data_IF_470522870566
#
_entry.id   IF_470522870566
#
_cell.length_a   1.000
_cell.length_b   1.000
_cell.length_c   1.000
_cell.angle_alpha   90.00
_cell.angle_beta   90.00
_cell.angle_gamma   90.00
#
_symmetry.space_group_name_H-M   'P 1'
#
loop_
_entity.id
_entity.type
_entity.pdbx_description
1 polymer ?
#
# COMPACT_ATOMS: atom_id res chain seq x y z
N UNK A 1 -3.02 3.50 -5.03
CA UNK A 1 -1.47 3.66 -5.15
C UNK A 1 -1.28 4.03 -6.60
N UNK A 2 -0.87 4.92 -7.18
CA UNK A 2 -0.53 5.30 -8.81
C UNK A 2 0.84 4.63 -8.75
N UNK A 3 0.61 3.60 -10.13
CA UNK A 3 1.81 2.93 -10.24
C UNK A 3 2.58 3.61 -11.67
N UNK A 4 3.13 5.01 -11.74
CA UNK A 4 3.48 5.24 -12.97
C UNK A 4 4.57 4.96 -13.60
N UNK A 5 4.45 4.18 -14.74
CA UNK A 5 5.56 4.02 -16.05
C UNK A 5 5.13 4.27 -17.03
N UNK A 6 5.76 5.10 -17.48
CA UNK A 6 5.98 6.07 -18.80
C UNK A 6 7.24 6.04 -18.87
N UNK A 7 8.17 5.43 -20.54
CA UNK A 7 8.95 5.94 -21.02
C UNK A 7 10.20 6.94 -20.51
N UNK A 8 10.77 7.15 -19.33
CA UNK A 8 11.61 7.80 -18.79
C UNK A 8 11.71 7.50 -16.53
N UNK A 9 12.22 6.27 -17.11
CA UNK A 9 11.66 5.18 -15.49
C UNK A 9 12.54 6.00 -14.54
N UNK A 10 11.61 6.77 -13.35
CA UNK A 10 11.58 7.01 -12.37
C UNK A 10 10.85 6.35 -11.33
N UNK A 11 11.76 5.16 -10.90
CA UNK A 11 11.40 3.71 -10.41
C UNK A 11 10.90 4.11 -8.69
N UNK A 12 9.52 4.76 -8.63
CA UNK A 12 8.94 5.16 -7.69
C UNK A 12 7.38 5.29 -8.10
N UNK A 13 6.58 4.79 -7.15
CA UNK A 13 5.07 4.93 -7.11
C UNK A 13 4.46 6.27 -6.05
N UNK A 14 3.11 6.43 -6.45
CA UNK A 14 2.46 7.61 -5.65
C UNK A 14 1.62 6.64 -4.86
N UNK A 15 1.45 7.73 -3.38
CA UNK A 15 0.62 6.56 -2.77
C UNK A 15 -0.76 7.22 -1.90
N UNK A 16 -1.82 6.84 -1.46
CA UNK A 16 -2.22 7.09 -0.02
C UNK A 16 -3.06 6.32 0.48
N UNK A 17 -2.75 6.30 1.98
CA UNK A 17 -3.24 5.40 2.95
C UNK A 17 -4.31 6.63 3.87
N UNK A 18 -5.16 5.83 3.94
CA UNK A 18 -6.16 6.44 5.34
C UNK A 18 -6.81 5.38 5.71
N UNK A 19 -6.53 5.16 7.18
CA UNK A 19 -6.68 4.56 8.19
C UNK A 19 -7.45 5.08 9.85
N UNK A 20 -8.15 4.84 10.21
CA UNK A 20 -8.49 4.68 11.57
C UNK A 20 -7.37 4.53 12.45
N UNK A 21 -7.46 5.54 13.38
CA UNK A 21 -6.46 5.49 14.57
C UNK A 21 -7.15 5.63 16.05
N UNK A 22 -7.19 4.49 16.85
CA UNK A 22 -7.82 4.20 18.28
C UNK A 22 -6.69 4.80 19.04
N UNK A 23 -7.27 5.74 20.11
CA UNK A 23 -5.85 6.32 20.89
C UNK A 23 -6.75 5.56 22.32
N UNK A 24 -6.18 3.75 22.41
CA UNK A 24 -6.26 3.24 24.26
C UNK A 24 -5.61 3.80 24.85
N UNK A 25 -4.51 4.53 24.63
CA UNK A 25 -3.64 5.40 26.30
C UNK A 25 -3.44 6.63 25.84
N UNK A 26 -3.90 7.73 27.28
CA UNK A 26 -3.34 9.52 26.95
C UNK A 26 -2.35 9.75 25.92
N UNK A 27 -1.67 9.77 24.45
CA UNK A 27 -0.80 10.04 23.60
C UNK A 27 -1.34 11.21 22.86
N UNK A 28 0.15 12.05 23.11
CA UNK A 28 -0.23 13.06 22.07
C UNK A 28 0.88 13.07 20.76
N UNK A 29 1.39 11.33 20.92
CA UNK A 29 2.20 11.04 19.50
C UNK A 29 1.80 9.90 18.72
N UNK A 30 1.76 9.81 17.82
CA UNK A 30 0.79 8.64 16.30
C UNK A 30 2.49 7.73 16.11
N UNK A 31 3.07 6.69 16.11
CA UNK A 31 4.10 5.98 15.60
C UNK A 31 3.79 5.23 14.81
N UNK A 32 4.22 5.56 13.58
CA UNK A 32 4.10 4.37 12.39
C UNK A 32 5.42 3.81 11.79
N UNK A 33 5.69 3.21 11.27
CA UNK A 33 7.13 2.43 10.55
C UNK A 33 6.44 2.94 8.92
N UNK A 34 7.29 3.79 8.42
CA UNK A 34 7.81 4.26 7.10
C UNK A 34 9.36 4.49 6.64
N UNK A 35 9.56 3.58 5.88
CA UNK A 35 10.93 3.62 4.91
C UNK A 35 10.90 3.71 3.56
N UNK A 36 11.66 4.33 3.64
CA UNK A 36 12.04 5.21 2.14
C UNK A 36 10.67 5.71 1.84
N UNK A 37 9.89 6.33 1.94
CA UNK A 37 8.70 6.94 1.59
C UNK A 37 8.65 8.86 2.01
N UNK A 38 8.34 9.63 1.02
CA UNK A 38 8.29 11.04 1.12
C UNK A 38 7.21 11.27 1.45
N UNK A 39 6.83 11.73 2.40
CA UNK A 39 5.34 12.19 2.81
C UNK A 39 4.90 13.42 2.62
N UNK A 40 4.10 13.38 1.70
CA UNK A 40 3.65 15.14 0.47
C UNK A 40 2.61 15.76 1.82
N UNK A 41 1.66 15.10 2.11
CA UNK A 41 0.17 15.41 3.10
C UNK A 41 0.52 14.72 3.60
N UNK A 42 -0.35 15.01 4.93
CA UNK A 42 -0.04 14.56 6.20
C UNK A 42 -2.03 15.25 6.79
N UNK A 43 -2.46 14.45 7.04
CA UNK A 43 -4.04 14.70 7.79
C UNK A 43 -4.34 13.86 8.98
N UNK A 44 -4.93 14.87 9.88
CA UNK A 44 -5.56 14.26 11.26
C UNK A 44 -7.33 14.67 11.12
N UNK A 45 -7.99 13.76 10.98
CA UNK A 45 -9.34 14.34 11.65
C UNK A 45 -10.49 13.92 12.35
N UNK A 46 -11.05 14.46 12.95
CA UNK A 46 -11.58 13.41 14.24
C UNK A 46 -13.36 12.85 12.95
N UNK A 47 -14.23 12.37 14.21
CA UNK A 47 -15.52 11.67 13.34
C UNK A 47 -16.26 12.53 12.85
N UNK A 48 -15.97 14.00 12.83
CA UNK A 48 -16.96 14.49 12.37
C UNK A 48 -16.33 15.36 11.43
N UNK A 49 -15.34 15.00 11.11
CA UNK A 49 -13.99 15.47 9.67
C UNK A 49 -13.42 16.72 10.38
N UNK A 50 -13.19 17.19 11.73
CA UNK A 50 -12.58 18.75 11.45
C UNK A 50 -10.95 18.33 11.93
N UNK A 51 -10.45 19.19 10.94
CA UNK A 51 -9.08 19.06 11.11
C UNK A 51 -8.62 19.48 12.87
N UNK A 52 -7.97 18.21 13.30
CA UNK A 52 -6.94 18.12 14.09
C UNK A 52 -5.37 18.36 14.19
N UNK A 53 -5.23 19.34 14.75
CA UNK A 53 -3.63 19.96 14.60
C UNK A 53 -2.34 19.01 15.13
N UNK A 54 -1.54 19.16 13.91
CA UNK A 54 -0.62 18.38 14.36
C UNK A 54 0.23 19.40 14.17
N UNK A 55 1.85 19.50 15.46
CA UNK A 55 2.59 20.59 15.39
C UNK A 55 3.87 19.90 14.42
N UNK A 56 4.40 19.06 14.36
CA UNK A 56 5.29 18.18 13.81
C UNK A 56 4.98 16.85 14.21
N UNK A 57 6.22 16.48 12.52
CA UNK A 57 6.08 15.25 12.35
C UNK A 57 8.24 14.48 12.13
N UNK A 58 8.11 13.88 12.67
CA UNK A 58 9.80 14.01 12.78
C UNK A 58 9.50 11.63 12.65
N UNK A 59 11.03 11.89 11.44
CA UNK A 59 11.40 10.75 10.86
C UNK A 59 12.70 10.43 11.48
N UNK A 60 12.85 8.76 11.86
CA UNK A 60 14.24 8.44 12.55
C UNK A 60 14.62 7.15 11.61
N UNK A 61 15.35 7.21 10.69
CA UNK A 61 16.09 6.87 9.93
C UNK A 61 16.51 5.43 10.37
N UNK A 62 16.72 5.04 11.80
CA UNK A 62 17.51 4.10 12.20
C UNK A 62 16.37 2.99 12.98
N UNK A 63 15.26 3.30 13.01
CA UNK A 63 14.10 2.88 13.57
C UNK A 63 12.89 2.70 12.60
N UNK A 64 13.20 3.45 11.25
CA UNK A 64 12.18 3.55 10.23
C UNK A 64 10.69 3.58 10.68
N UNK A 65 10.85 4.76 11.49
CA UNK A 65 9.52 5.40 12.08
C UNK A 65 9.31 7.13 11.49
N UNK A 66 7.68 7.08 11.64
CA UNK A 66 7.20 8.11 11.41
C UNK A 66 6.54 8.56 13.25
N UNK A 67 7.21 10.02 13.33
CA UNK A 67 6.36 9.92 14.42
C UNK A 67 5.55 11.22 14.49
N UNK A 68 4.34 11.42 14.82
CA UNK A 68 2.91 12.44 14.25
C UNK A 68 3.08 13.15 15.62
N UNK A 69 3.22 14.45 15.90
CA UNK A 69 3.22 14.91 17.32
C UNK A 69 1.86 15.81 16.91
N UNK A 70 0.86 16.07 17.85
CA UNK A 70 -0.49 16.46 18.24
C UNK A 70 0.22 17.23 19.40
N UNK A 71 -0.82 18.66 18.92
CA UNK A 71 -0.92 19.90 19.87
C UNK A 71 -1.32 19.18 21.39
N UNK A 72 -2.10 18.13 21.43
CA UNK A 72 -2.85 18.00 22.62
C UNK A 72 -3.21 16.64 22.61
N UNK A 73 -3.06 15.30 23.50
CA UNK A 73 -3.25 14.05 23.56
C UNK A 73 -4.78 14.30 23.82
N UNK A 74 -5.58 13.67 22.79
CA UNK A 74 -6.88 13.16 22.53
C UNK A 74 -7.27 12.54 23.69
N UNK A 75 -8.78 12.17 24.29
CA UNK A 75 -9.38 11.47 25.16
C UNK A 75 -9.10 10.07 24.84
N UNK A 76 -9.00 9.19 25.94
CA UNK A 76 -8.51 7.98 25.68
C UNK A 76 -10.30 7.06 24.70
N UNK A 77 -9.99 6.10 23.99
CA UNK A 77 -11.53 5.82 23.54
C UNK A 77 -11.71 6.45 22.15
N UNK A 78 -11.13 7.59 21.89
CA UNK A 78 -11.21 8.75 20.24
C UNK A 78 -10.36 7.75 19.50
N UNK A 79 -11.55 7.89 18.31
CA UNK A 79 -11.32 7.13 16.88
C UNK A 79 -10.94 8.75 16.10
N UNK A 80 -9.45 8.75 15.29
CA UNK A 80 -9.77 9.55 14.56
C UNK A 80 -9.01 9.14 13.35
N UNK A 81 -9.13 9.63 12.12
CA UNK A 81 -8.87 8.93 10.40
C UNK A 81 -7.83 9.72 10.37
N UNK A 82 -6.41 9.52 10.07
CA UNK A 82 -5.24 9.85 9.37
C UNK A 82 -5.24 9.23 7.73
N UNK A 83 -5.16 10.77 7.41
CA UNK A 83 -4.68 10.46 5.96
C UNK A 83 -3.07 10.87 5.68
N UNK A 84 -2.39 9.77 4.74
CA UNK A 84 -1.30 10.38 4.53
C UNK A 84 -1.21 10.07 2.78
N UNK A 85 -0.87 10.91 2.23
CA UNK A 85 -0.14 11.41 1.01
C UNK A 85 1.47 11.08 0.42
N UNK A 86 2.00 10.08 -0.55
CA UNK A 86 3.10 9.97 -0.43
C UNK A 86 3.48 9.58 -1.61
N UNK A 87 4.96 9.49 -1.82
CA UNK A 87 6.01 8.80 -2.56
C UNK A 87 6.86 7.94 -2.00
N UNK A 88 6.63 6.82 -2.55
CA UNK A 88 7.73 5.76 -2.47
C UNK A 88 8.95 5.20 -3.67
N UNK A 89 9.55 4.23 -3.45
CA UNK A 89 10.78 3.61 -4.62
C UNK A 89 10.03 2.11 -4.70
N UNK A 90 9.95 2.24 -6.39
CA UNK A 90 10.01 0.36 -6.47
C UNK A 90 11.36 -0.06 -6.47
N UNK A 91 11.61 -0.80 -6.10
CA UNK A 91 13.03 -1.17 -5.01
C UNK A 91 13.34 -2.19 -6.46
N UNK A 92 14.54 -2.60 -6.29
CA UNK A 92 15.14 -4.24 -7.01
C UNK A 92 14.57 -5.24 -5.71
N UNK A 93 14.52 -6.21 -6.36
CA UNK A 93 13.71 -7.70 -5.71
C UNK A 93 14.38 -7.67 -4.36
N UNK A 94 15.74 -7.67 -3.91
CA UNK A 94 16.79 -8.11 -2.75
C UNK A 94 16.54 -7.23 -1.80
N UNK A 95 15.55 -6.00 -1.61
CA UNK A 95 15.03 -5.51 -0.82
C UNK A 95 13.85 -5.10 -0.06
N UNK A 96 13.17 -6.50 -0.88
CA UNK A 96 11.83 -6.20 -0.90
C UNK A 96 10.67 -5.30 -0.56
N UNK A 97 9.67 -4.91 -0.16
CA UNK A 97 8.76 -4.10 -0.33
C UNK A 97 7.72 -4.18 -1.71
N UNK A 98 7.63 -3.09 -2.09
CA UNK A 98 7.17 -3.25 -3.59
C UNK A 98 8.39 -3.21 -4.63
N UNK A 99 8.76 -4.67 -5.77
CA UNK A 99 9.97 -4.06 -6.52
C UNK A 99 9.49 -4.42 -7.71
N UNK A 100 10.60 -4.32 -8.81
CA UNK A 100 10.19 -4.71 -10.30
C UNK A 100 11.23 -5.87 -10.58
N UNK A 101 10.48 -6.67 -11.25
CA UNK A 101 10.91 -7.58 -11.85
C UNK A 101 10.46 -8.30 -13.65
N UNK A 102 11.39 -9.16 -14.48
CA UNK A 102 11.10 -8.96 -15.66
C UNK A 102 11.23 -10.88 -16.08
N UNK A 103 10.70 -11.40 -17.05
CA UNK A 103 10.59 -12.63 -17.56
C UNK A 103 11.12 -12.03 -19.30
N UNK A 104 11.73 -13.35 -19.96
CA UNK A 104 11.91 -13.22 -21.26
C UNK A 104 11.23 -13.78 -22.09
N UNK A 105 10.42 -13.59 -22.95
CA UNK A 105 9.57 -14.52 -24.26
C UNK A 105 10.00 -15.11 -25.04
N UNK A 106 9.62 -16.21 -25.62
CA UNK A 106 10.51 -17.14 -26.62
C UNK A 106 10.55 -16.13 -27.34
N UNK A 107 10.44 -15.18 -27.94
CA UNK A 107 11.13 -13.85 -29.12
C UNK A 107 11.97 -13.46 -28.05
N UNK A 108 12.74 -13.64 -27.06
CA UNK A 108 13.43 -12.36 -26.15
C UNK A 108 12.92 -11.46 -26.17
N UNK A 109 11.79 -10.93 -26.23
CA UNK A 109 11.17 -9.86 -25.50
C UNK A 109 11.39 -9.68 -23.99
N UNK A 110 11.38 -8.63 -23.49
CA UNK A 110 11.83 -8.38 -21.64
C UNK A 110 10.33 -7.63 -21.55
N UNK A 111 9.61 -8.64 -20.81
CA UNK A 111 8.33 -7.80 -20.39
C UNK A 111 8.38 -7.81 -18.42
N UNK A 112 8.32 -6.57 -18.01
CA UNK A 112 8.59 -5.71 -16.84
C UNK A 112 7.47 -6.13 -16.12
N UNK A 113 7.13 -6.45 -14.52
CA UNK A 113 6.06 -6.62 -13.87
C UNK A 113 6.52 -5.64 -12.75
N UNK A 114 5.96 -5.08 -11.35
CA UNK A 114 5.78 -5.19 -10.25
C UNK A 114 5.49 -6.02 -9.54
N UNK A 115 6.07 -6.11 -8.40
CA UNK A 115 5.20 -7.16 -7.47
C UNK A 115 5.80 -6.82 -6.49
N UNK A 116 4.96 -7.20 -5.19
CA UNK A 116 5.20 -6.83 -3.71
C UNK A 116 5.94 -8.64 -2.73
N UNK A 117 6.88 -8.32 -1.98
CA UNK A 117 7.53 -9.14 -0.80
C UNK A 117 7.54 -7.95 0.55
N UNK A 118 6.28 -8.66 1.43
CA UNK A 118 6.28 -7.69 2.59
C UNK A 118 7.08 -8.27 3.93
N UNK A 119 7.02 -9.20 3.89
CA UNK A 119 7.84 -10.33 4.39
C UNK A 119 9.24 -10.23 4.92
N UNK A 120 9.77 -9.68 6.26
CA UNK A 120 8.69 -10.12 7.43
C UNK A 120 8.72 -8.47 7.86
N UNK A 121 8.74 -7.16 7.71
CA UNK A 121 8.96 -5.89 7.49
C UNK A 121 9.19 -4.69 6.47
N UNK A 122 9.07 -5.02 5.84
CA UNK A 122 8.73 -4.22 3.95
C UNK A 122 7.60 -3.42 3.97
N UNK A 123 6.72 -3.99 4.67
CA UNK A 123 5.13 -3.12 3.88
C UNK A 123 5.33 -1.88 4.50
N UNK A 124 6.48 -1.35 5.34
CA UNK A 124 6.69 0.10 6.03
C UNK A 124 7.37 0.82 4.56
N UNK A 125 7.83 -0.13 3.72
CA UNK A 125 8.70 0.69 2.55
C UNK A 125 7.59 0.92 1.37
N UNK A 126 6.15 0.28 1.40
CA UNK A 126 5.03 0.68 0.67
C UNK A 126 4.08 1.30 0.74
N UNK A 127 3.46 1.35 2.41
CA UNK A 127 2.67 2.48 3.08
C UNK A 127 3.12 2.33 4.24
N UNK A 128 2.82 3.52 4.69
CA UNK A 128 3.28 4.10 6.06
C UNK A 128 2.14 3.38 7.24
N UNK A 129 2.61 2.00 8.17
CA UNK A 129 1.76 1.13 9.00
C UNK A 129 2.34 1.45 10.15
N UNK A 130 1.61 0.70 11.18
CA UNK A 130 1.89 -0.45 12.60
C UNK A 130 2.62 -1.81 11.72
N UNK A 131 3.73 -1.91 11.48
CA UNK A 131 4.34 -2.84 10.80
C UNK A 131 5.10 -4.11 11.75
N UNK A 132 3.40 -4.73 12.38
CA UNK A 132 4.27 -5.07 13.45
C UNK A 132 3.24 -6.54 13.27
N UNK A 133 3.58 -8.11 13.59
CA UNK A 133 2.53 -9.11 13.38
C UNK A 133 1.42 -8.64 14.15
N UNK A 134 1.58 -8.01 15.27
CA UNK A 134 0.34 -8.27 16.03
C UNK A 134 -0.75 -7.34 15.25
N UNK A 135 0.16 -6.10 14.75
CA UNK A 135 -1.26 -5.14 14.29
C UNK A 135 -1.73 -5.38 13.40
N UNK A 136 -3.05 -6.51 13.55
CA UNK A 136 -3.61 -6.78 12.32
C UNK A 136 -5.06 -5.54 12.26
N UNK A 137 -5.19 -5.56 10.69
CA UNK A 137 -6.58 -5.02 9.61
C UNK A 137 -7.29 -5.30 9.20
N UNK A 138 -8.19 -4.67 8.44
CA UNK A 138 -8.76 -5.13 7.58
C UNK A 138 -8.14 -4.19 6.22
N UNK A 139 -7.55 -4.74 5.02
CA UNK A 139 -6.95 -3.96 4.38
C UNK A 139 -7.96 -3.71 3.09
N UNK A 140 -8.16 -2.40 1.99
CA UNK A 140 -9.12 -1.68 1.31
C UNK A 140 -7.80 -1.67 0.30
N UNK A 141 -7.29 -2.58 -0.82
CA UNK A 141 -6.83 -1.91 -2.06
C UNK A 141 -7.39 -0.90 -3.29
N UNK A 142 -6.36 -0.10 -4.02
CA UNK A 142 -7.39 0.32 -5.31
C UNK A 142 -5.78 0.33 -5.76
N UNK A 143 -5.70 0.42 -7.07
CA UNK A 143 -4.52 0.08 -8.13
C UNK A 143 -4.71 1.31 -9.25
N UNK A 144 -4.17 2.12 -9.43
CA UNK A 144 -4.29 2.00 -10.57
C UNK A 144 -2.31 2.23 -11.42
N UNK A 145 -2.90 1.52 -12.71
CA UNK A 145 -1.81 0.74 -13.65
C UNK A 145 -1.75 1.34 -15.13
N UNK A 146 -1.17 0.82 -16.41
CA UNK A 146 -1.52 0.60 -17.30
C UNK A 146 -2.50 -0.40 -17.88
N UNK A 147 -3.72 0.11 -18.60
CA UNK A 147 -4.30 -0.41 -18.68
C UNK A 147 -3.44 -2.11 -19.63
N UNK A 148 -2.84 -1.98 -20.58
CA UNK A 148 -1.89 -3.23 -21.01
C UNK A 148 -1.88 -4.47 -19.87
N UNK A 149 -1.45 -4.01 -18.64
CA UNK A 149 -1.04 -5.08 -17.87
C UNK A 149 -2.42 -5.83 -17.14
N UNK A 150 -2.17 -6.25 -16.47
CA UNK A 150 -3.27 -7.08 -15.18
C UNK A 150 -2.48 -6.87 -13.66
N UNK A 151 -3.55 -6.13 -12.84
CA UNK A 151 -3.23 -5.86 -11.51
C UNK A 151 -4.21 -6.68 -10.52
N UNK A 152 -3.33 -7.70 -9.63
CA UNK A 152 -3.96 -8.76 -8.46
C UNK A 152 -3.42 -8.17 -7.47
N UNK A 153 -4.38 -9.03 -6.20
CA UNK A 153 -4.09 -8.51 -4.95
C UNK A 153 -4.82 -9.92 -4.20
N UNK A 154 -4.46 -9.48 -2.92
CA UNK A 154 -5.10 -10.98 -1.58
C UNK A 154 -6.89 -11.16 -2.18
N UNK A 155 -7.07 -10.63 -2.81
CA UNK A 155 -8.67 -10.65 -2.85
C UNK A 155 -9.01 -10.60 -4.48
N UNK A 156 -10.25 -11.13 -4.63
CA UNK A 156 -10.25 -11.22 -5.91
C UNK A 156 -10.64 -9.82 -6.68
N UNK A 157 -10.51 -9.76 -7.76
CA UNK A 157 -10.44 -8.50 -8.55
C UNK A 157 -11.87 -8.16 -9.49
N UNK A 158 -12.06 -6.93 -9.12
CA UNK A 158 -13.37 -6.50 -9.70
C UNK A 158 -13.26 -6.16 -11.00
N UNK A 159 -14.21 -5.31 -11.86
CA UNK A 159 -14.19 -4.77 -12.96
C UNK A 159 -13.22 -3.52 -12.87
N UNK A 160 -12.47 -3.61 -13.75
CA UNK A 160 -11.38 -2.48 -13.79
C UNK A 160 -11.97 -1.01 -14.41
N UNK A 161 -11.73 0.02 -14.17
CA UNK A 161 -12.73 1.31 -14.52
C UNK A 161 -11.76 1.95 -15.06
N UNK A 162 -11.65 2.43 -16.61
CA UNK A 162 -10.74 2.88 -17.23
C UNK A 162 -10.36 4.36 -17.01
N UNK A 163 -9.34 5.01 -16.75
CA UNK A 163 -9.31 6.74 -16.52
C UNK A 163 -8.80 7.52 -17.93
N UNK A 164 -8.58 7.00 -19.16
CA UNK A 164 -8.49 7.51 -20.03
C UNK A 164 -6.93 7.05 -20.51
N UNK A 165 -6.09 7.29 -21.14
CA UNK A 165 -5.00 7.95 -21.17
C UNK A 165 -3.63 6.70 -21.40
N UNK A 166 -4.59 5.17 -21.44
CA UNK A 166 -3.73 4.00 -20.68
C UNK A 166 -3.57 3.64 -19.51
N UNK A 167 -4.62 4.57 -18.70
CA UNK A 167 -4.50 3.68 -17.64
C UNK A 167 -6.07 3.00 -17.20
N UNK A 168 -5.84 2.42 -16.20
CA UNK A 168 -7.04 1.90 -15.39
C UNK A 168 -6.90 1.58 -13.93
N UNK A 169 -7.88 1.59 -13.39
CA UNK A 169 -8.21 1.38 -11.99
C UNK A 169 -9.28 0.72 -11.51
N UNK A 170 -8.36 -0.27 -10.53
CA UNK A 170 -9.07 -1.62 -9.99
C UNK A 170 -9.56 -1.55 -8.20
N UNK A 171 -10.46 -1.93 -7.78
CA UNK A 171 -10.55 -2.04 -6.47
C UNK A 171 -10.84 -3.10 -5.83
N UNK A 172 -10.01 -3.58 -5.19
CA UNK A 172 -10.22 -4.93 -4.21
C UNK A 172 -11.33 -5.00 -3.11
N UNK A 173 -11.92 -6.27 -3.37
CA UNK A 173 -12.71 -6.52 -1.98
C UNK A 173 -11.99 -6.13 -0.46
N UNK A 174 -12.41 -5.81 0.38
CA UNK A 174 -11.68 -5.77 1.88
C UNK A 174 -11.28 -7.57 2.32
N UNK A 175 -10.41 -7.45 2.57
CA UNK A 175 -9.60 -8.40 3.10
C UNK A 175 -9.75 -9.27 4.42
N UNK A 176 -9.65 -10.88 4.79
CA UNK A 176 -10.18 -11.23 6.21
C UNK A 176 -9.25 -10.43 7.09
N UNK A 177 -9.56 -10.00 8.91
CA UNK A 177 -8.87 -9.39 9.26
C UNK A 177 -7.15 -10.36 9.95
N UNK A 178 -6.14 -9.04 9.15
CA UNK A 178 -4.79 -10.17 8.74
C UNK A 178 -3.48 -9.05 8.88
N UNK A 179 -2.20 -9.40 8.98
CA UNK A 179 -1.63 -8.91 9.68
C UNK A 179 -0.37 -7.96 8.29
N UNK A 180 0.60 -7.06 8.26
CA UNK A 180 0.85 -6.11 7.56
C UNK A 180 1.79 -7.45 6.08
N UNK A 181 2.87 -8.04 7.18
CA UNK A 181 3.85 -8.51 5.62
C UNK A 181 3.13 -9.60 5.05
N UNK A 182 1.42 -10.25 5.38
CA UNK A 182 0.69 -11.15 4.10
C UNK A 182 -0.43 -10.24 3.14
N UNK A 183 -0.33 -8.56 3.18
CA UNK A 183 -0.54 -8.17 2.16
C UNK A 183 0.28 -8.28 0.87
N UNK A 184 -0.63 -8.22 -0.84
CA UNK A 184 -0.23 -8.88 -1.76
C UNK A 184 -0.49 -7.74 -2.70
N UNK A 185 0.14 -7.35 -3.73
CA UNK A 185 0.02 -7.10 -4.86
C UNK A 185 0.79 -6.96 -6.28
N UNK A 186 0.55 -6.93 -7.42
CA UNK A 186 1.01 -7.46 -8.55
C UNK A 186 0.62 -6.63 -9.28
N UNK A 187 1.04 -6.26 -10.70
CA UNK A 187 1.00 -5.56 -11.69
C UNK A 187 1.82 -6.10 -13.06
N UNK A 188 1.62 -6.54 -13.98
CA UNK A 188 2.40 -7.51 -15.20
C UNK A 188 1.36 -7.69 -15.93
N UNK A 189 2.22 -8.07 -17.28
CA UNK A 189 1.28 -8.60 -18.66
C UNK A 189 1.03 -9.93 -18.56
N UNK A 190 0.25 -10.02 -17.24
CA UNK A 190 0.23 -11.80 -16.80
C UNK A 190 -1.24 -11.66 -18.00
N UNK A 191 -1.36 -13.69 -18.50
CA UNK A 191 -2.24 -14.18 -18.90
C UNK A 191 -2.59 -15.24 -17.57
N UNK A 192 -4.24 -15.17 -17.70
CA UNK A 192 -4.72 -16.04 -16.72
C UNK A 192 -4.76 -17.52 -17.52
N UNK A 193 -5.25 -18.69 -16.40
CA UNK A 193 -5.54 -20.06 -16.37
C UNK A 193 -6.98 -19.84 -15.04
N UNK A 194 -7.38 -20.42 -15.37
CA UNK A 194 -8.99 -20.33 -13.99
C UNK A 194 -9.40 -22.07 -13.71
N UNK A 195 -9.11 -22.96 -13.08
CA UNK A 195 -9.98 -24.07 -12.96
C UNK A 195 -10.31 -24.04 -11.41
N UNK A 196 -11.03 -25.38 -11.04
CA UNK A 196 -11.89 -25.38 -9.47
C UNK A 196 -11.23 -26.47 -8.82
N UNK A 197 -10.99 -26.43 -7.72
CA UNK A 197 -10.40 -27.52 -7.11
C UNK A 197 -11.64 -28.18 -6.43
N UNK A 198 -11.43 -29.26 -5.34
CA UNK A 198 -12.73 -30.78 -5.45
C UNK A 198 -13.86 -29.96 -4.77
N UNK A 199 -13.20 -28.45 -3.64
CA UNK A 199 -13.82 -28.32 -2.65
C UNK A 199 -14.50 -27.10 -3.51
N UNK A 200 -14.68 -26.28 -4.84
CA UNK A 200 -14.84 -26.01 -5.19
C UNK A 200 -14.63 -24.07 -5.10
N UNK A 201 -13.42 -24.33 -4.81
CA UNK A 201 -12.47 -23.51 -4.57
C UNK A 201 -12.08 -22.49 -6.23
N UNK A 202 -12.23 -21.10 -6.38
CA UNK A 202 -11.42 -21.26 -7.52
C UNK A 202 -10.15 -20.72 -7.83
N UNK A 203 -9.12 -21.32 -8.28
CA UNK A 203 -7.82 -21.27 -8.77
C UNK A 203 -7.63 -20.39 -9.95
N UNK A 204 -7.13 -19.48 -9.06
CA UNK A 204 -6.59 -18.48 -10.34
C UNK A 204 -5.37 -18.47 -10.59
N UNK A 205 -4.82 -18.73 -11.90
CA UNK A 205 -3.19 -19.04 -12.06
C UNK A 205 -2.49 -18.43 -13.10
#
# INVERSE_FOLDING_TARGET
MWLRTVTGRNMTFDGSVVMPVHFKKSTSVITLNAHNLKIMELKLTNILQMPVRVVDRKYNNETQQLAIHLAQAPPVGTVMTLSIKYTGLINPYQDGGLFYTYYMDLNRQVHWMVATQMESFAARAVFPCMDEPAYKAIFHFELVYPSAHVALSNMMETDPVDLGGGWSKITFPPTPYMSTYITAFTVGPFVSYSTYNKDGILLHF
#
